data_IF_923336269444
#
_entry.id   IF_923336269444
#
_cell.length_a   1.000
_cell.length_b   1.000
_cell.length_c   1.000
_cell.angle_alpha   90.00
_cell.angle_beta   90.00
_cell.angle_gamma   90.00
#
_symmetry.space_group_name_H-M   'P 1'
#
loop_
_entity.id
_entity.type
_entity.pdbx_description
1 polymer ?
#
# COMPACT_ATOMS: atom_id res chain seq x y z
N UNK A 1 14.17 10.69 -57.14
CA UNK A 1 13.95 10.55 -55.62
C UNK A 1 12.13 10.42 -55.28
N UNK A 2 11.81 9.26 -55.06
CA UNK A 2 10.59 9.00 -54.66
C UNK A 2 10.68 8.41 -53.15
N UNK A 3 9.91 9.23 -52.48
CA UNK A 3 9.89 9.07 -51.20
C UNK A 3 9.07 8.04 -50.83
N UNK A 4 9.35 6.64 -50.30
CA UNK A 4 8.51 5.72 -49.75
C UNK A 4 7.37 6.17 -48.97
N UNK A 5 6.18 6.46 -49.85
CA UNK A 5 4.89 6.21 -48.16
C UNK A 5 5.05 4.96 -47.73
N UNK A 6 5.68 5.21 -46.18
CA UNK A 6 4.91 4.20 -45.23
C UNK A 6 3.69 4.06 -45.19
N UNK A 7 3.28 2.86 -45.55
CA UNK A 7 2.14 2.43 -46.03
C UNK A 7 1.60 1.90 -43.82
N UNK A 8 0.66 2.66 -42.96
CA UNK A 8 0.40 2.53 -42.00
C UNK A 8 -0.97 1.68 -41.63
N UNK A 9 -1.21 0.26 -42.85
CA UNK A 9 -2.21 -0.40 -42.89
C UNK A 9 -2.41 -1.28 -41.88
N UNK A 10 -1.39 -1.76 -40.84
CA UNK A 10 -1.13 -2.68 -40.18
C UNK A 10 -2.45 -2.75 -38.52
N UNK A 11 -2.79 -1.39 -38.61
CA UNK A 11 -3.63 -1.01 -37.42
C UNK A 11 -5.43 -1.15 -37.02
N UNK A 12 -5.75 -1.41 -38.15
CA UNK A 12 -7.20 -2.26 -38.70
C UNK A 12 -7.57 -3.15 -38.39
N UNK A 13 -6.22 -4.57 -38.15
CA UNK A 13 -6.90 -5.75 -38.26
C UNK A 13 -7.45 -5.89 -36.65
N UNK A 14 -8.93 -6.49 -36.26
CA UNK A 14 -9.30 -6.80 -35.25
C UNK A 14 -7.82 -7.26 -33.88
N UNK A 15 -7.43 -8.27 -34.83
CA UNK A 15 -6.39 -8.90 -34.14
C UNK A 15 -5.26 -8.08 -33.59
N UNK A 16 -4.77 -7.04 -33.95
CA UNK A 16 -4.45 -5.91 -33.61
C UNK A 16 -4.31 -4.93 -32.57
N UNK A 17 -5.71 -4.28 -32.34
CA UNK A 17 -6.64 -3.77 -31.38
C UNK A 17 -6.92 -4.76 -30.00
N UNK A 18 -7.16 -5.88 -30.57
CA UNK A 18 -7.27 -6.89 -29.35
C UNK A 18 -5.87 -7.11 -28.68
N UNK A 19 -4.68 -7.48 -29.63
CA UNK A 19 -3.72 -7.38 -28.39
C UNK A 19 -3.14 -6.01 -28.34
N UNK A 20 -3.11 -4.98 -28.69
CA UNK A 20 -2.34 -3.37 -27.90
C UNK A 20 -3.48 -3.21 -27.00
N UNK A 21 -5.18 -3.58 -26.37
CA UNK A 21 -5.61 -3.46 -25.55
C UNK A 21 -5.24 -4.58 -24.67
N UNK A 22 -4.80 -5.69 -24.71
CA UNK A 22 -4.32 -7.02 -24.00
C UNK A 22 -3.06 -6.47 -23.17
N UNK A 23 -2.24 -5.88 -24.32
CA UNK A 23 -0.67 -5.27 -23.19
C UNK A 23 -0.82 -3.85 -23.03
N UNK A 24 -1.99 -3.56 -23.23
CA UNK A 24 -1.93 -2.06 -22.09
C UNK A 24 -2.50 -2.52 -20.86
N UNK A 25 -4.00 -3.56 -21.11
CA UNK A 25 -4.09 -3.60 -19.96
C UNK A 25 -3.51 -4.48 -19.07
N UNK A 26 -2.63 -4.77 -19.23
CA UNK A 26 -1.32 -6.09 -18.68
C UNK A 26 -0.32 -4.80 -18.31
N UNK A 27 -0.13 -4.28 -18.34
CA UNK A 27 0.94 -3.09 -18.32
C UNK A 27 0.70 -2.06 -16.82
N UNK A 28 -1.03 -1.77 -16.92
CA UNK A 28 -2.00 -1.10 -16.19
C UNK A 28 -1.73 -1.86 -14.57
N UNK A 29 -2.45 -3.87 -14.98
CA UNK A 29 -2.29 -3.86 -13.93
C UNK A 29 -1.08 -4.11 -13.16
N UNK A 30 -0.15 -4.12 -13.87
CA UNK A 30 1.63 -4.69 -12.98
C UNK A 30 1.80 -3.05 -12.31
N UNK A 31 1.49 -1.91 -12.79
CA UNK A 31 1.54 -0.61 -12.04
C UNK A 31 0.76 -0.85 -11.01
N UNK A 32 -0.56 -0.96 -10.57
CA UNK A 32 -1.22 -1.14 -9.56
C UNK A 32 -0.78 -2.25 -8.68
N UNK A 33 -0.47 -3.39 -9.18
CA UNK A 33 0.26 -4.79 -7.83
C UNK A 33 1.24 -4.32 -7.26
N UNK A 34 1.81 -3.35 -8.56
CA UNK A 34 3.44 -2.90 -7.66
C UNK A 34 3.36 -1.74 -6.71
N UNK A 35 2.55 -0.71 -6.72
CA UNK A 35 2.19 0.32 -5.85
C UNK A 35 1.39 -0.04 -4.45
N UNK A 36 0.38 -1.40 -4.64
CA UNK A 36 -0.25 -2.06 -3.68
C UNK A 36 0.57 -2.67 -3.01
N UNK A 37 1.71 -3.50 -3.47
CA UNK A 37 2.87 -4.23 -2.69
C UNK A 37 3.60 -3.14 -2.22
N UNK A 38 4.24 -1.79 -2.17
CA UNK A 38 4.63 -1.16 -1.43
C UNK A 38 3.83 -0.25 -0.58
N UNK A 39 2.35 -0.69 -0.71
CA UNK A 39 1.64 0.46 0.58
C UNK A 39 1.66 -0.90 1.56
N UNK A 40 1.87 -2.29 1.33
CA UNK A 40 1.40 -3.52 2.30
C UNK A 40 2.61 -3.17 2.68
N UNK A 41 3.97 -3.30 2.02
CA UNK A 41 5.37 -3.93 2.88
C UNK A 41 4.87 -2.41 3.81
N UNK A 42 4.87 -1.10 3.62
CA UNK A 42 5.35 -0.13 4.82
C UNK A 42 3.70 -0.49 5.64
N UNK A 43 2.50 -1.06 5.22
CA UNK A 43 1.36 -1.06 6.76
C UNK A 43 2.36 -2.08 7.64
N UNK A 44 3.08 -3.57 6.61
CA UNK A 44 3.49 -4.52 7.85
C UNK A 44 4.58 -4.17 8.52
N UNK A 45 5.72 -2.80 8.18
CA UNK A 45 6.42 -2.28 8.54
C UNK A 45 6.09 -1.61 9.86
N UNK A 46 5.28 -0.93 9.59
CA UNK A 46 4.23 -0.07 10.62
C UNK A 46 3.78 -0.93 11.91
N UNK A 47 3.13 -1.62 11.53
CA UNK A 47 2.60 -2.76 12.35
C UNK A 47 3.64 -2.97 13.62
N UNK A 48 4.62 -4.08 12.51
CA UNK A 48 5.78 -4.63 13.17
C UNK A 48 6.26 -3.38 14.36
N UNK A 49 6.88 -1.99 13.88
CA UNK A 49 7.09 -1.19 14.58
C UNK A 49 6.43 -0.50 16.05
N UNK A 50 4.92 -0.40 15.85
CA UNK A 50 3.89 -0.13 16.44
C UNK A 50 3.97 -1.67 17.66
N UNK A 51 3.90 -2.95 17.14
CA UNK A 51 4.15 -3.95 18.31
C UNK A 51 5.50 -3.82 19.16
N UNK A 52 6.40 -3.09 18.26
CA UNK A 52 7.72 -3.21 18.81
C UNK A 52 7.60 -2.23 19.94
N UNK A 53 7.01 -1.07 19.62
CA UNK A 53 7.06 0.39 20.54
C UNK A 53 6.46 0.09 21.58
N UNK A 54 5.00 -0.84 21.33
CA UNK A 54 4.24 -0.99 22.58
C UNK A 54 4.79 -2.03 23.14
N UNK A 55 5.33 -3.35 23.37
CA UNK A 55 6.41 -4.39 23.75
C UNK A 55 7.01 -3.48 25.08
N UNK A 56 8.11 -2.26 24.24
CA UNK A 56 9.32 -2.21 24.78
C UNK A 56 8.28 -0.79 25.63
N UNK A 57 7.43 -0.20 25.29
CA UNK A 57 7.01 0.66 26.58
C UNK A 57 6.05 -0.73 27.26
N UNK A 58 5.62 -1.42 27.44
CA UNK A 58 5.38 -2.64 28.40
C UNK A 58 6.20 -2.96 29.69
N UNK A 59 7.61 -3.00 28.71
CA UNK A 59 8.79 -3.38 29.84
C UNK A 59 9.09 -2.24 30.53
N UNK A 60 9.34 -0.97 29.82
CA UNK A 60 9.91 0.14 30.65
C UNK A 60 8.84 0.54 31.67
N UNK A 61 7.64 0.38 31.76
CA UNK A 61 6.36 0.48 32.29
C UNK A 61 7.14 -0.83 33.84
N UNK A 62 7.12 -1.90 33.48
CA UNK A 62 7.76 -2.53 34.78
C UNK A 62 8.78 -3.08 35.27
N UNK A 63 10.12 -1.59 34.51
CA UNK A 63 11.64 -1.93 35.07
C UNK A 63 11.74 -0.65 34.64
N UNK A 64 11.46 0.14 35.70
CA UNK A 64 11.72 2.09 35.31
C UNK A 64 13.65 1.99 35.21
N UNK A 65 13.84 1.10 36.18
CA UNK A 65 15.43 1.10 36.23
C UNK A 65 16.18 1.29 35.03
N UNK A 66 15.93 0.63 33.63
CA UNK A 66 16.56 0.30 32.68
C UNK A 66 16.89 1.29 32.03
N UNK A 67 16.01 2.46 32.04
CA UNK A 67 16.21 4.04 31.10
C UNK A 67 15.87 5.25 32.02
N UNK A 68 15.43 5.53 33.09
CA UNK A 68 15.88 6.24 33.86
C UNK A 68 14.24 6.60 34.23
N UNK A 69 14.10 7.27 35.59
CA UNK A 69 12.90 7.90 36.47
C UNK A 69 11.52 8.12 34.99
N UNK A 70 10.97 7.46 34.71
CA UNK A 70 9.47 8.16 33.91
C UNK A 70 8.37 7.57 35.20
N UNK A 71 7.41 9.04 34.43
CA UNK A 71 6.01 8.86 35.59
C UNK A 71 5.46 7.68 34.01
N UNK A 72 4.81 6.77 35.66
CA UNK A 72 3.56 6.16 34.91
C UNK A 72 2.81 6.49 33.66
N UNK A 73 2.15 8.11 34.05
CA UNK A 73 1.37 8.52 33.16
C UNK A 73 1.78 9.08 32.07
N UNK A 74 3.69 9.31 32.36
CA UNK A 74 3.87 9.73 30.59
C UNK A 74 3.95 8.46 29.66
N UNK A 75 4.60 7.17 30.57
CA UNK A 75 4.67 5.84 29.49
C UNK A 75 2.91 5.52 29.04
N UNK A 76 1.91 5.43 29.94
CA UNK A 76 0.71 5.61 29.09
C UNK A 76 0.28 6.57 27.70
N UNK A 77 0.44 7.71 28.14
CA UNK A 77 0.88 9.17 27.33
C UNK A 77 1.07 8.47 26.05
N UNK A 78 1.92 8.33 26.26
CA UNK A 78 3.13 7.72 24.70
C UNK A 78 2.26 6.87 24.13
N UNK A 79 2.01 5.38 25.28
CA UNK A 79 1.29 4.28 24.40
C UNK A 79 -0.12 4.45 23.70
N UNK A 80 -0.59 5.70 24.00
CA UNK A 80 -1.77 5.87 23.11
C UNK A 80 -1.54 7.14 22.01
N UNK A 81 -0.40 7.57 22.42
CA UNK A 81 -0.15 8.29 21.36
C UNK A 81 0.47 7.03 19.98
N UNK A 82 1.65 6.42 20.07
CA UNK A 82 1.48 5.45 19.74
C UNK A 82 0.35 4.67 18.44
N UNK A 83 -0.45 4.26 19.31
CA UNK A 83 -1.68 3.39 18.97
C UNK A 83 -2.26 4.57 18.07
N UNK A 84 -2.64 5.88 18.35
CA UNK A 84 -2.98 6.95 17.81
C UNK A 84 -2.89 7.39 16.12
N UNK A 85 -1.55 7.50 16.47
CA UNK A 85 -0.20 7.42 15.25
C UNK A 85 -0.35 6.31 14.44
N UNK A 86 -0.24 5.41 14.62
CA UNK A 86 -0.55 4.11 13.67
C UNK A 86 -2.03 3.82 13.43
N UNK A 87 -2.64 4.33 14.32
CA UNK A 87 -4.46 4.35 13.47
C UNK A 87 -4.55 5.45 12.25
N UNK A 88 -3.85 6.58 12.33
CA UNK A 88 -3.80 7.82 11.36
C UNK A 88 -3.18 6.96 10.15
N UNK A 89 -1.73 6.46 10.53
CA UNK A 89 -1.23 6.14 9.33
C UNK A 89 -1.73 5.14 8.86
N UNK A 90 -2.54 4.13 9.07
CA UNK A 90 -3.27 3.06 8.55
C UNK A 90 -4.27 3.72 7.77
N UNK A 91 -5.44 4.44 8.45
CA UNK A 91 -6.27 5.13 7.81
C UNK A 91 -6.09 5.77 6.06
N UNK A 92 -4.81 6.40 6.18
CA UNK A 92 -4.53 7.44 5.29
C UNK A 92 -3.94 6.91 4.11
N UNK A 93 -2.79 5.98 4.59
CA UNK A 93 -2.10 5.15 3.83
C UNK A 93 -2.88 3.68 2.96
N UNK A 94 -4.14 2.73 3.31
CA UNK A 94 -4.78 2.06 3.01
C UNK A 94 -5.98 2.32 2.31
N UNK A 95 -5.58 2.54 0.96
CA UNK A 95 -6.52 3.36 0.38
C UNK A 95 -6.17 2.32 -1.33
N UNK A 96 -6.87 2.08 -2.10
CA UNK A 96 -6.51 1.53 -3.44
C UNK A 96 -6.18 2.47 -4.35
N UNK A 97 -5.17 2.38 -4.69
CA UNK A 97 -4.12 3.12 -5.75
C UNK A 97 -4.56 3.49 -6.66
N UNK A 98 -5.69 3.11 -7.79
CA UNK A 98 -6.08 3.56 -8.39
C UNK A 98 -7.47 4.10 -8.21
N UNK A 99 -8.31 3.94 -7.31
CA UNK A 99 -9.60 4.38 -7.08
C UNK A 99 -9.47 5.36 -5.84
N UNK A 100 -8.91 5.29 -5.01
CA UNK A 100 -8.42 5.62 -3.88
C UNK A 100 -9.37 5.67 -2.47
N UNK A 101 -10.23 4.66 -2.88
CA UNK A 101 -10.70 3.96 -1.93
C UNK A 101 -10.86 3.40 -0.92
N UNK A 102 -11.17 3.45 0.22
CA UNK A 102 -10.94 2.38 0.95
C UNK A 102 -10.44 0.77 0.87
N UNK A 103 -9.03 0.25 1.13
CA UNK A 103 -9.51 -1.53 0.51
C UNK A 103 -10.09 -2.39 1.88
N UNK A 104 -10.80 -1.83 2.33
CA UNK A 104 -11.22 -2.64 3.62
C UNK A 104 -10.43 -3.21 4.55
N UNK A 105 -10.59 -4.29 5.86
CA UNK A 105 -10.09 -4.82 6.87
C UNK A 105 -8.64 -6.32 6.15
N UNK A 106 -9.00 -6.60 5.28
CA UNK A 106 -7.55 -7.63 4.69
C UNK A 106 -6.54 -6.97 3.72
N UNK A 107 -5.50 -7.65 4.51
CA UNK A 107 -4.29 -6.93 3.79
C UNK A 107 -4.06 -7.53 2.71
N UNK A 108 -4.45 -9.13 1.84
CA UNK A 108 -4.27 -9.80 1.15
C UNK A 108 -5.15 -9.95 0.05
N UNK A 109 -5.83 -8.67 -0.35
CA UNK A 109 -6.42 -8.49 -1.37
C UNK A 109 -6.28 -8.95 -2.96
N UNK A 110 -6.68 -9.68 -3.41
CA UNK A 110 -6.51 -10.00 -4.73
C UNK A 110 -6.97 -8.99 -5.71
N UNK A 111 -7.88 -8.05 -5.43
CA UNK A 111 -8.30 -7.35 -6.32
C UNK A 111 -9.12 -5.43 -5.30
N UNK A 112 -9.58 -4.90 -6.10
CA UNK A 112 -10.22 -3.85 -5.51
C UNK A 112 -11.77 -4.21 -5.21
N UNK A 113 -12.37 -3.91 -4.35
CA UNK A 113 -14.11 -4.13 -4.40
C UNK A 113 -15.10 -3.19 -4.61
N UNK A 114 -14.40 -1.88 -4.80
CA UNK A 114 -15.02 -0.78 -5.56
C UNK A 114 -14.51 -0.63 -6.80
N UNK A 115 -13.41 -0.80 -7.46
CA UNK A 115 -13.43 -0.57 -9.30
C UNK A 115 -12.78 -2.07 -9.67
N UNK A 116 -12.47 -3.16 -8.93
CA UNK A 116 -12.22 -4.07 -9.42
C UNK A 116 -10.67 -4.19 -10.15
N UNK A 117 -10.03 -3.32 -10.19
CA UNK A 117 -8.42 -3.34 -10.60
C UNK A 117 -7.83 -4.55 -9.53
N UNK A 118 -7.03 -5.21 -10.41
CA UNK A 118 -6.27 -6.15 -9.87
C UNK A 118 -4.92 -5.46 -9.19
N UNK A 119 -4.99 -6.49 -7.94
CA UNK A 119 -3.92 -5.80 -7.01
C UNK A 119 -3.08 -6.98 -6.57
N UNK A 120 -3.25 -7.95 -7.16
CA UNK A 120 -2.30 -9.87 -6.85
C UNK A 120 -2.69 -10.46 -7.61
#
# INVERSE_FOLDING_TARGET
MTAVAQADYGKHCPKYIILKQKAMQKRDDNHFTREFWRRQGRQLLAIAAALFLVLLLAVVYKRQDLFGEYSKNTLVAAQIVVITVFIGFTAFNWRCPACKKYLGKDISKRACRHCKTRLR
#
